data_IF_404193062021
#
_entry.id   IF_404193062021
#
_cell.length_a   1.000
_cell.length_b   1.000
_cell.length_c   1.000
_cell.angle_alpha   90.00
_cell.angle_beta   90.00
_cell.angle_gamma   90.00
#
_symmetry.space_group_name_H-M   'P 1'
#
loop_
_entity.id
_entity.type
_entity.pdbx_description
1 polymer ?
#
# COMPACT_ATOMS: atom_id res chain seq x y z
N UNK A 1 4.89 28.20 11.45
CA UNK A 1 4.10 27.95 10.05
C UNK A 1 3.03 27.14 11.11
N UNK A 2 1.63 27.72 10.22
CA UNK A 2 0.44 27.59 10.74
C UNK A 2 -0.14 25.80 10.07
N UNK A 3 -1.17 25.78 10.67
CA UNK A 3 -1.85 23.99 10.34
C UNK A 3 -1.88 24.36 8.46
N UNK A 4 -2.52 25.80 8.41
CA UNK A 4 -3.15 25.53 6.32
C UNK A 4 -1.66 25.77 5.94
N UNK A 5 -0.68 26.69 6.41
CA UNK A 5 0.31 26.37 5.38
C UNK A 5 1.45 25.18 5.14
N UNK A 6 1.56 24.10 6.70
CA UNK A 6 1.61 22.84 6.35
C UNK A 6 1.17 22.21 5.53
N UNK A 7 -0.71 22.53 5.42
CA UNK A 7 -1.58 21.30 4.28
C UNK A 7 -1.36 21.94 3.05
N UNK A 8 -0.98 23.36 2.58
CA UNK A 8 -0.92 23.78 1.44
C UNK A 8 0.74 22.49 0.88
N UNK A 9 1.90 23.20 1.58
CA UNK A 9 3.05 22.58 1.14
C UNK A 9 3.16 21.20 1.19
N UNK A 10 2.24 20.63 1.83
CA UNK A 10 1.93 19.30 1.55
C UNK A 10 1.38 18.72 0.23
N UNK A 11 0.09 20.01 0.25
CA UNK A 11 -0.24 19.91 -0.71
C UNK A 11 -0.09 19.28 -2.28
N UNK A 12 0.81 20.73 -2.17
CA UNK A 12 1.51 21.10 -3.20
C UNK A 12 2.43 20.29 -4.10
N UNK A 13 3.16 19.34 -2.91
CA UNK A 13 4.30 18.26 -3.11
C UNK A 13 3.62 17.22 -3.78
N UNK A 14 2.54 16.74 -2.94
CA UNK A 14 1.75 15.87 -3.65
C UNK A 14 1.51 15.88 -4.84
N UNK A 15 0.12 16.83 -5.10
CA UNK A 15 -0.20 17.02 -6.33
C UNK A 15 1.24 17.36 -7.27
N UNK A 16 2.07 17.45 -7.47
CA UNK A 16 3.66 17.09 -7.98
C UNK A 16 3.97 15.93 -8.20
N UNK A 17 3.85 15.10 -7.10
CA UNK A 17 3.85 13.70 -6.86
C UNK A 17 3.25 12.74 -8.12
N UNK A 18 1.87 13.12 -7.71
CA UNK A 18 0.51 12.45 -8.61
C UNK A 18 0.34 13.14 -9.91
N UNK A 19 0.53 14.21 -10.09
CA UNK A 19 0.83 14.57 -11.78
C UNK A 19 1.67 13.83 -12.31
N UNK A 20 3.01 13.51 -11.47
CA UNK A 20 4.23 13.08 -12.76
C UNK A 20 4.01 11.47 -12.38
N UNK A 21 3.19 10.97 -11.92
CA UNK A 21 3.23 9.10 -11.63
C UNK A 21 2.11 8.70 -12.16
N UNK A 22 2.30 7.45 -12.34
CA UNK A 22 1.31 6.40 -13.07
C UNK A 22 1.36 5.12 -11.71
N UNK A 23 0.41 4.38 -11.59
CA UNK A 23 0.73 2.69 -10.66
C UNK A 23 2.20 2.41 -11.93
N UNK A 24 2.37 2.21 -13.18
CA UNK A 24 3.21 1.38 -13.69
C UNK A 24 4.91 2.18 -13.13
N UNK A 25 4.82 3.95 -13.46
CA UNK A 25 5.68 4.04 -12.70
C UNK A 25 6.04 5.63 -12.08
N UNK A 26 5.91 5.34 -10.58
CA UNK A 26 5.39 5.93 -9.56
C UNK A 26 6.68 7.16 -9.75
N UNK A 27 6.81 7.99 -9.68
CA UNK A 27 7.94 9.30 -9.45
C UNK A 27 8.78 9.01 -7.98
N UNK A 28 7.80 8.56 -6.68
CA UNK A 28 8.30 8.51 -5.61
C UNK A 28 9.51 7.22 -5.31
N UNK A 29 9.27 6.02 -6.51
CA UNK A 29 10.20 4.89 -6.85
C UNK A 29 11.26 5.45 -7.14
N UNK A 30 12.06 5.95 -7.20
CA UNK A 30 13.30 6.79 -7.66
C UNK A 30 13.82 5.28 -8.78
N UNK A 31 14.17 4.18 -7.79
CA UNK A 31 14.79 3.06 -8.20
C UNK A 31 14.37 2.46 -9.51
N UNK A 32 13.00 2.54 -8.97
CA UNK A 32 11.88 1.62 -10.38
C UNK A 32 12.23 2.84 -11.18
N UNK A 33 12.17 3.73 -11.74
CA UNK A 33 12.20 4.50 -12.84
C UNK A 33 13.45 4.85 -13.31
N UNK A 34 14.32 4.89 -12.68
CA UNK A 34 16.00 4.58 -12.89
C UNK A 34 16.01 3.37 -13.82
N UNK A 35 15.31 1.91 -13.51
CA UNK A 35 15.99 1.09 -14.16
C UNK A 35 14.96 0.70 -15.29
N UNK A 36 13.50 1.30 -15.67
CA UNK A 36 13.19 1.07 -16.29
C UNK A 36 12.21 -0.19 -16.14
N UNK A 37 12.08 -0.77 -15.05
CA UNK A 37 11.58 -2.03 -14.96
C UNK A 37 10.09 -1.71 -13.79
N UNK A 38 9.18 -2.13 -14.95
CA UNK A 38 7.82 -2.37 -14.37
C UNK A 38 7.51 -2.40 -12.89
N UNK A 39 6.79 -1.57 -12.34
CA UNK A 39 6.60 -1.35 -11.09
C UNK A 39 5.64 -2.68 -10.74
N UNK A 40 5.92 -2.91 -9.03
CA UNK A 40 4.98 -4.41 -8.37
C UNK A 40 4.38 -3.66 -7.37
N UNK A 41 3.52 -4.33 -6.84
CA UNK A 41 3.06 -4.48 -5.67
C UNK A 41 3.85 -4.27 -4.28
N UNK A 42 4.17 -3.22 -3.49
CA UNK A 42 5.12 -3.17 -2.93
C UNK A 42 4.82 -2.07 -1.43
N UNK A 43 5.39 -2.08 -0.61
CA UNK A 43 5.28 -1.30 0.66
C UNK A 43 5.51 0.17 0.31
N UNK A 44 6.74 0.78 -0.30
CA UNK A 44 6.49 1.98 -0.53
C UNK A 44 5.47 3.05 -1.19
N UNK A 45 4.67 2.12 -2.50
CA UNK A 45 3.50 2.86 -3.02
C UNK A 45 2.09 2.46 -1.80
N UNK A 46 2.29 1.82 -0.77
CA UNK A 46 1.61 1.77 0.41
C UNK A 46 1.79 3.01 1.28
N UNK A 47 2.95 3.29 1.67
CA UNK A 47 3.23 4.68 2.52
C UNK A 47 2.62 5.91 1.49
N UNK A 48 2.95 5.84 0.32
CA UNK A 48 2.32 6.82 -0.63
C UNK A 48 0.90 6.73 -0.81
N UNK A 49 0.04 5.94 -1.25
CA UNK A 49 -1.19 6.21 -1.28
C UNK A 49 -2.24 6.13 0.51
N UNK A 50 -1.42 5.46 1.53
CA UNK A 50 -1.61 5.83 2.65
C UNK A 50 -1.52 7.56 2.91
N UNK A 51 -0.39 8.00 2.65
CA UNK A 51 -0.50 9.59 2.92
C UNK A 51 -1.80 10.46 1.91
N UNK A 52 -1.96 10.02 0.21
CA UNK A 52 -2.67 10.55 -0.65
C UNK A 52 -4.31 10.22 0.20
N UNK A 53 -4.36 9.54 0.80
CA UNK A 53 -5.96 8.98 1.82
C UNK A 53 -5.96 9.70 2.62
N UNK A 54 -4.93 9.97 3.55
CA UNK A 54 -5.15 10.80 5.15
C UNK A 54 -4.97 12.20 4.25
N UNK A 55 -4.74 13.23 3.10
CA UNK A 55 -5.03 14.04 2.63
C UNK A 55 -6.17 14.46 2.29
N UNK A 56 -6.90 13.02 1.05
CA UNK A 56 -8.17 13.21 1.08
C UNK A 56 -9.10 13.29 2.81
N UNK A 57 -8.68 12.63 3.64
CA UNK A 57 -9.81 12.81 4.61
C UNK A 57 -9.56 13.92 5.55
N UNK A 58 -8.10 15.07 5.25
CA UNK A 58 -8.17 15.70 6.20
C UNK A 58 -8.58 17.28 5.11
N UNK A 59 -8.44 17.14 3.72
CA UNK A 59 -9.12 18.20 2.84
C UNK A 59 -10.40 17.71 2.43
N UNK A 60 -11.00 17.00 2.08
CA UNK A 60 -12.07 16.92 1.72
C UNK A 60 -11.58 16.41 0.18
N UNK A 61 -10.26 16.61 -0.37
CA UNK A 61 -10.28 17.16 -1.90
C UNK A 61 -10.24 15.65 -2.19
N UNK A 62 -11.15 15.56 -3.13
CA UNK A 62 -11.09 13.76 -4.02
C UNK A 62 -9.96 14.05 -5.13
N UNK A 63 -9.49 14.59 -5.34
CA UNK A 63 -7.91 14.36 -6.70
C UNK A 63 -7.23 13.25 -5.57
N UNK A 64 -6.89 13.55 -4.08
CA UNK A 64 -6.18 11.89 -3.73
C UNK A 64 -6.87 11.18 -3.98
N UNK A 65 -8.08 10.92 -2.88
CA UNK A 65 -9.19 9.61 -3.42
C UNK A 65 -8.87 9.05 -4.86
N UNK A 66 -9.42 9.43 -5.90
CA UNK A 66 -9.21 9.23 -6.88
C UNK A 66 -8.06 9.12 -7.98
N UNK A 67 -6.58 9.73 -7.30
CA UNK A 67 -5.91 9.04 -7.71
C UNK A 67 -5.43 7.45 -6.97
N UNK A 68 -5.71 7.33 -5.81
CA UNK A 68 -5.35 6.47 -4.63
C UNK A 68 -6.31 5.31 -5.42
N UNK A 69 -7.25 5.36 -5.32
CA UNK A 69 -8.52 4.32 -6.78
C UNK A 69 -7.71 3.50 -7.73
N UNK A 70 -7.70 4.43 -8.43
CA UNK A 70 -7.11 4.63 -9.78
C UNK A 70 -5.68 3.24 -9.70
N UNK A 71 -4.56 3.87 -8.74
CA UNK A 71 -3.20 3.23 -8.52
C UNK A 71 -3.54 1.87 -8.42
N UNK A 72 -4.48 1.94 -6.77
CA UNK A 72 -4.55 0.44 -6.42
C UNK A 72 -5.18 -0.56 -7.78
N UNK A 73 -6.56 -0.03 -8.48
CA UNK A 73 -7.43 -0.59 -9.32
C UNK A 73 -6.01 -1.11 -10.49
N UNK A 74 -5.02 -0.55 -11.06
CA UNK A 74 -3.78 -0.77 -11.48
C UNK A 74 -3.54 -2.80 -11.30
N UNK A 75 -3.17 -3.01 -9.80
CA UNK A 75 -2.95 -4.06 -9.36
C UNK A 75 -3.76 -4.84 -8.98
N UNK A 76 -4.81 -4.62 -8.74
CA UNK A 76 -6.19 -5.24 -8.10
C UNK A 76 -7.11 -5.61 -8.85
N UNK A 77 -6.97 -6.86 -9.23
CA UNK A 77 -7.95 -7.56 -10.80
C UNK A 77 -9.46 -7.60 -9.88
N UNK A 78 -10.78 -7.58 -11.05
CA UNK A 78 -12.06 -7.74 -10.71
C UNK A 78 -11.92 -9.29 -9.80
N UNK A 79 -11.17 -10.63 -10.09
CA UNK A 79 -11.28 -11.61 -9.22
C UNK A 79 -10.91 -11.34 -7.79
N UNK A 80 -9.83 -10.15 -7.61
CA UNK A 80 -9.11 -10.41 -6.37
C UNK A 80 -7.91 -10.46 -6.58
N UNK A 81 -7.80 -11.19 -7.19
CA UNK A 81 -5.88 -11.36 -7.01
C UNK A 81 -5.13 -9.78 -7.60
N UNK A 82 -3.91 -9.78 -6.86
CA UNK A 82 -3.07 -8.64 -7.25
C UNK A 82 -2.00 -8.81 -7.76
N UNK A 83 -1.78 -7.96 -9.08
CA UNK A 83 -1.04 -8.26 -9.68
C UNK A 83 0.72 -8.33 -9.12
N UNK A 84 1.46 -8.99 -9.14
CA UNK A 84 2.65 -9.07 -8.99
C UNK A 84 3.09 -9.60 -7.33
N UNK A 85 1.77 -9.88 -6.81
CA UNK A 85 1.90 -10.57 -5.45
C UNK A 85 1.53 -11.94 -4.89
N UNK A 86 2.50 -12.34 -4.25
CA UNK A 86 2.18 -13.92 -3.79
C UNK A 86 2.12 -14.13 -2.51
N UNK A 87 1.16 -14.54 -2.37
CA UNK A 87 1.51 -14.85 -0.58
C UNK A 87 2.15 -15.59 -0.01
N UNK A 88 2.66 -16.62 -0.73
CA UNK A 88 3.94 -17.29 -0.45
C UNK A 88 5.13 -17.08 -0.58
N UNK A 89 5.69 -16.07 -1.14
CA UNK A 89 6.73 -15.17 -0.57
C UNK A 89 6.67 -14.95 1.08
N UNK A 90 5.57 -14.88 1.75
CA UNK A 90 5.57 -13.97 3.31
C UNK A 90 5.97 -13.18 3.58
N UNK A 91 6.37 -12.22 2.68
CA UNK A 91 6.58 -10.94 2.98
C UNK A 91 6.24 -10.17 3.54
N UNK A 92 6.24 -9.56 4.76
CA UNK A 92 5.35 -8.43 5.27
C UNK A 92 5.27 -6.82 4.72
N UNK A 93 6.44 -6.46 3.91
CA UNK A 93 6.41 -5.40 3.14
C UNK A 93 5.02 -5.57 2.07
N UNK A 94 4.97 -6.58 1.42
CA UNK A 94 3.54 -6.81 0.59
C UNK A 94 2.30 -6.43 1.23
N UNK A 95 2.03 -6.90 2.73
CA UNK A 95 0.93 -6.61 3.50
C UNK A 95 0.50 -5.16 3.59
N UNK A 96 1.53 -4.15 3.87
CA UNK A 96 1.61 -2.56 3.75
C UNK A 96 0.42 -1.66 2.97
N UNK A 97 0.58 -2.07 1.81
CA UNK A 97 -0.14 -1.55 1.03
C UNK A 97 -1.68 -1.96 1.07
N UNK A 98 -2.00 -3.47 1.42
CA UNK A 98 -3.13 -3.97 1.63
C UNK A 98 -3.79 -3.11 2.69
N UNK A 99 -3.26 -2.61 3.51
CA UNK A 99 -4.09 -1.35 4.06
C UNK A 99 -5.09 -0.81 3.64
N UNK A 100 -4.73 -0.44 2.35
CA UNK A 100 -5.28 0.97 1.93
C UNK A 100 -7.08 0.35 1.15
N UNK A 101 -6.83 -0.88 0.79
CA UNK A 101 -8.02 -1.57 0.33
C UNK A 101 -9.16 -1.64 1.41
N UNK A 102 -8.93 -1.36 2.47
CA UNK A 102 -10.38 -1.40 3.67
C UNK A 102 -10.75 0.11 3.35
N UNK A 103 -10.16 1.05 3.20
CA UNK A 103 -10.80 2.53 2.95
C UNK A 103 -11.75 2.36 1.58
N UNK A 104 -11.00 1.64 0.30
CA UNK A 104 -11.41 1.63 -0.76
C UNK A 104 -12.42 1.01 -0.65
N UNK A 105 -12.63 -0.08 0.23
CA UNK A 105 -13.87 -0.94 0.04
C UNK A 105 -14.92 -0.53 1.22
N UNK A 106 -14.55 0.01 2.64
CA UNK A 106 -15.51 0.92 3.02
C UNK A 106 -16.00 2.21 2.48
N UNK A 107 -15.54 3.16 1.06
CA UNK A 107 -15.86 3.77 0.10
C UNK A 107 -17.11 3.64 -0.76
N UNK A 108 -16.67 2.19 -1.63
CA UNK A 108 -17.13 1.79 -2.86
C UNK A 108 -17.71 1.11 -2.62
N UNK A 109 -17.37 0.04 -1.85
CA UNK A 109 -18.11 -1.71 -1.84
C UNK A 109 -17.82 -2.28 -2.78
N UNK A 110 -17.21 -2.59 -3.51
CA UNK A 110 -16.31 -3.21 -4.73
C UNK A 110 -15.95 -4.26 -4.30
N UNK A 111 -16.80 -6.10 -4.43
CA UNK A 111 -15.73 -7.00 -3.89
C UNK A 111 -14.83 -7.41 -4.35
N UNK A 112 -13.84 -6.87 -5.50
CA UNK A 112 -12.63 -6.80 -5.72
C UNK A 112 -11.73 -6.81 -4.27
N UNK A 113 -12.28 -5.50 -3.99
CA UNK A 113 -11.23 -5.15 -2.44
C UNK A 113 -11.30 -6.26 -1.37
N UNK A 114 -12.61 -6.52 -1.09
CA UNK A 114 -12.53 -7.81 -0.48
C UNK A 114 -12.10 -8.68 -0.48
N UNK A 115 -12.00 -9.19 -1.50
CA UNK A 115 -11.47 -10.50 -1.97
C UNK A 115 -9.84 -10.37 -2.45
N UNK A 116 -9.30 -9.21 -2.50
CA UNK A 116 -7.72 -8.40 -2.05
C UNK A 116 -7.49 -8.87 -0.76
N UNK A 117 -8.28 -8.37 0.21
CA UNK A 117 -8.44 -8.15 1.55
C UNK A 117 -7.79 -9.60 1.83
N UNK A 118 -9.25 -10.53 1.90
CA UNK A 118 -9.01 -11.43 1.85
C UNK A 118 -7.81 -13.00 1.56
N UNK A 119 -7.32 -12.45 0.22
CA UNK A 119 -6.04 -13.17 0.02
C UNK A 119 -4.94 -12.75 0.81
N UNK A 120 -4.77 -11.30 0.48
CA UNK A 120 -3.59 -10.69 1.99
C UNK A 120 -3.75 -11.78 3.62
N UNK A 121 -4.94 -11.37 3.79
CA UNK A 121 -5.21 -12.24 5.49
C UNK A 121 -4.86 -13.48 4.98
N UNK A 122 -4.76 -14.61 3.61
CA UNK A 122 -4.29 -15.76 3.85
C UNK A 122 -3.12 -16.05 3.96
N UNK A 123 -2.12 -14.77 3.93
CA UNK A 123 -0.61 -14.69 4.15
C UNK A 123 -0.91 -14.67 5.56
N UNK A 124 -1.12 -13.96 6.45
CA UNK A 124 -0.73 -13.90 7.25
C UNK A 124 -1.25 -14.78 8.37
N UNK A 125 -2.69 -16.05 8.32
CA UNK A 125 -2.68 -16.84 8.93
C UNK A 125 -1.91 -17.62 8.76
N UNK A 126 -0.75 -18.15 7.46
CA UNK A 126 0.42 -19.24 7.19
C UNK A 126 1.73 -18.57 7.55
N UNK A 127 1.83 -17.36 7.76
CA UNK A 127 3.33 -16.36 8.09
C UNK A 127 3.96 -17.06 9.03
N UNK A 128 5.27 -17.50 9.13
CA UNK A 128 6.46 -18.00 9.49
C UNK A 128 6.04 -16.82 11.11
N UNK A 129 6.11 -17.98 12.36
CA UNK A 129 6.39 -17.05 13.54
C UNK A 129 7.70 -18.03 13.93
N UNK A 130 7.76 -16.53 15.10
CA UNK A 130 8.85 -17.10 16.51
C UNK A 130 7.92 -18.29 16.94
N UNK A 131 9.12 -18.56 18.46
CA UNK A 131 8.22 -19.54 18.87
C UNK A 131 7.31 -18.61 20.52
N UNK A 132 7.51 -16.50 20.33
CA UNK A 132 6.84 -16.19 21.08
C UNK A 132 5.36 -15.88 20.46
N UNK A 133 5.64 -16.24 18.86
CA UNK A 133 4.23 -15.91 18.80
C UNK A 133 4.58 -14.69 16.83
N UNK A 134 5.51 -13.91 17.28
CA UNK A 134 5.51 -12.69 16.35
C UNK A 134 6.14 -12.88 14.95
N UNK A 135 5.22 -12.40 13.96
CA UNK A 135 5.38 -12.74 12.45
C UNK A 135 7.48 -12.80 11.93
N UNK A 136 7.71 -13.33 11.41
CA UNK A 136 8.82 -13.11 10.30
C UNK A 136 8.82 -12.07 9.50
N UNK A 137 9.22 -11.69 9.78
CA UNK A 137 10.07 -10.10 8.59
C UNK A 137 9.12 -10.51 6.96
N UNK A 138 10.28 -11.44 6.63
CA UNK A 138 9.97 -12.34 5.47
C UNK A 138 10.28 -13.54 5.73
N UNK A 139 10.01 -14.73 5.00
CA UNK A 139 10.76 -15.69 4.79
C UNK A 139 12.29 -16.33 4.84
N UNK A 140 12.81 -14.75 3.48
CA UNK A 140 13.81 -15.48 2.96
C UNK A 140 15.40 -14.81 4.88
N UNK A 141 14.28 -14.30 5.77
CA UNK A 141 15.11 -13.51 6.58
C UNK A 141 14.45 -14.53 7.97
N UNK A 142 14.88 -15.76 8.02
CA UNK A 142 13.81 -16.31 9.18
C UNK A 142 14.17 -16.17 10.54
N UNK A 143 13.45 -16.29 11.15
CA UNK A 143 13.20 -15.55 12.82
C UNK A 143 13.31 -14.28 13.33
N UNK A 144 13.64 -13.44 11.73
CA UNK A 144 13.75 -12.31 12.50
C UNK A 144 12.38 -11.31 12.37
N UNK A 145 12.43 -10.58 13.13
CA UNK A 145 10.79 -9.90 13.54
C UNK A 145 11.58 -8.14 13.60
N UNK A 146 11.36 -7.31 13.02
CA UNK A 146 11.40 -5.55 12.28
C UNK A 146 10.31 -5.22 13.21
N UNK A 147 10.54 -3.68 13.28
CA UNK A 147 9.62 -3.04 13.82
C UNK A 147 8.79 -2.24 12.68
N UNK A 148 9.04 -2.38 11.30
CA UNK A 148 8.29 -2.06 10.57
C UNK A 148 7.33 -3.45 10.17
N UNK A 149 7.79 -4.32 9.95
CA UNK A 149 7.11 -5.16 9.78
C UNK A 149 5.91 -5.22 11.37
N UNK A 150 5.99 -5.26 12.00
CA UNK A 150 4.64 -4.81 13.38
C UNK A 150 3.70 -3.74 12.54
N UNK A 151 3.85 -2.30 11.96
CA UNK A 151 3.42 -1.34 11.13
C UNK A 151 2.89 -2.05 10.03
N UNK A 152 3.25 -2.97 9.12
CA UNK A 152 3.29 -3.16 8.25
C UNK A 152 1.67 -4.24 8.51
N UNK A 153 2.10 -5.10 9.21
CA UNK A 153 0.71 -6.12 9.37
C UNK A 153 -0.24 -6.21 10.50
N UNK A 154 0.11 -5.33 11.67
CA UNK A 154 -0.62 -5.89 12.60
C UNK A 154 -1.92 -4.61 12.83
N UNK A 155 -1.92 -3.52 11.81
CA UNK A 155 -3.23 -3.28 11.21
C UNK A 155 -4.45 -3.37 10.65
N UNK A 156 -3.53 -4.69 9.73
CA UNK A 156 -4.22 -5.38 9.24
C UNK A 156 -5.24 -6.38 9.88
#
# INVERSE_FOLDING_TARGET
MTHEEILSMLGDYVDYLIANSSAEAPMWNIEKVRSGKPNKWNYIDGCMITACLSLYHTTGDKKYLDFSKQFIDYFVQPDGSIQTYDPKEYNLDNVNQGKNLFVLYDLYGEEKYRKAIDLIRSQLETQPRTKEGNFWHKDIYPWQVWLDGTYMAQPF
#
